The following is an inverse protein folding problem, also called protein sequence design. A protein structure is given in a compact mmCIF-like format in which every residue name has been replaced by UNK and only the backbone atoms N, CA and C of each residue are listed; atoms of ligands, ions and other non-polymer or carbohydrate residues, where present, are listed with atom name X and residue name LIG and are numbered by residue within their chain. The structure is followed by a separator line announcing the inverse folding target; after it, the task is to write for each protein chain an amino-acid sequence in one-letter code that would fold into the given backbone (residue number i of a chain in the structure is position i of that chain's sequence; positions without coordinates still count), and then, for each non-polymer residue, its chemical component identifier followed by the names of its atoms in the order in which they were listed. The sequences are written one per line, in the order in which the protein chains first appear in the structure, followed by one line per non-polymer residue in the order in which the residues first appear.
data_IF_978314694723
#
_entry.id   IF_978314694723
#
_cell.length_a   1.000
_cell.length_b   1.000
_cell.length_c   1.000
_cell.angle_alpha   90.00
_cell.angle_beta   90.00
_cell.angle_gamma   90.00
#
_symmetry.space_group_name_H-M   'P 1'
#
loop_
_entity.id
_entity.type
_entity.pdbx_description
1 polymer ?
#
# COMPACT_ATOMS: atom_id res chain seq x y z
N UNK A 1 -5.86 -60.72 19.96
CA UNK A 1 -6.91 -59.11 19.30
C UNK A 1 -6.16 -58.59 18.02
N UNK A 2 -7.49 -58.47 17.38
CA UNK A 2 -6.43 -58.12 16.01
C UNK A 2 -5.95 -56.82 15.60
N UNK A 3 -5.02 -56.62 14.94
CA UNK A 3 -3.96 -55.43 14.78
C UNK A 3 -4.40 -53.94 14.40
N UNK A 4 -4.25 -53.32 14.51
CA UNK A 4 -4.41 -51.81 14.07
C UNK A 4 -4.85 -51.64 12.65
N UNK A 5 -3.92 -51.86 12.45
CA UNK A 5 -4.12 -51.59 10.49
C UNK A 5 -4.55 -52.53 9.91
N UNK A 6 -5.32 -52.95 10.30
CA UNK A 6 -6.60 -54.14 9.65
C UNK A 6 -8.15 -53.57 9.86
N UNK A 7 -7.65 -52.21 10.81
CA UNK A 7 -8.88 -51.77 10.66
C UNK A 7 -9.47 -50.99 9.68
N UNK A 8 -10.48 -50.47 9.12
CA UNK A 8 -10.96 -49.73 8.01
C UNK A 8 -10.94 -48.34 8.29
N UNK A 9 -11.31 -47.89 9.82
CA UNK A 9 -11.26 -46.68 10.12
C UNK A 9 -9.76 -46.34 10.26
N UNK A 10 -8.39 -46.84 10.31
CA UNK A 10 -6.94 -46.62 10.62
C UNK A 10 -6.63 -45.89 9.36
N UNK A 11 -6.80 -47.16 8.21
CA UNK A 11 -6.71 -46.37 6.66
C UNK A 11 -7.65 -45.37 6.32
N UNK A 12 -8.42 -45.07 6.92
CA UNK A 12 -9.58 -44.09 6.19
C UNK A 12 -8.76 -42.29 7.48
N UNK A 13 -8.21 -43.08 8.20
CA UNK A 13 -7.96 -41.90 9.10
C UNK A 13 -5.92 -41.42 8.20
N UNK A 14 -5.34 -42.59 8.16
CA UNK A 14 -4.41 -42.07 7.43
C UNK A 14 -4.45 -41.48 6.18
N UNK A 15 -5.21 -41.71 5.21
CA UNK A 15 -5.60 -41.15 4.07
C UNK A 15 -6.47 -39.54 3.92
N UNK A 16 -7.15 -39.17 5.29
CA UNK A 16 -7.26 -37.88 5.77
C UNK A 16 -6.32 -36.97 6.02
N UNK A 17 -5.28 -37.90 6.64
CA UNK A 17 -4.00 -37.03 7.38
C UNK A 17 -3.13 -36.67 5.70
N UNK A 18 -3.07 -37.67 5.08
CA UNK A 18 -2.34 -37.37 3.56
C UNK A 18 -3.14 -36.42 2.83
N UNK A 19 -4.52 -36.88 2.61
CA UNK A 19 -5.39 -35.59 1.64
C UNK A 19 -5.55 -33.99 2.55
N UNK A 20 -5.08 -33.74 3.61
CA UNK A 20 -4.99 -32.64 4.39
C UNK A 20 -3.63 -32.14 4.33
N UNK A 21 -2.60 -32.83 4.60
CA UNK A 21 -1.64 -32.93 4.69
C UNK A 21 -0.94 -32.28 3.20
N UNK A 22 -1.16 -32.77 2.36
CA UNK A 22 -1.18 -32.16 0.67
C UNK A 22 -1.52 -31.28 0.23
N UNK A 23 -2.90 -31.07 0.43
CA UNK A 23 -3.50 -29.60 0.73
C UNK A 23 -2.90 -28.55 1.16
N UNK A 24 -2.25 -29.01 2.64
CA UNK A 24 -2.17 -27.72 3.11
C UNK A 24 -0.68 -27.54 2.53
N UNK A 25 0.65 -28.23 1.96
CA UNK A 25 1.31 -28.20 1.46
C UNK A 25 1.54 -27.53 -0.10
N UNK A 26 0.51 -27.45 -0.82
CA UNK A 26 0.06 -27.13 -1.87
C UNK A 26 -0.07 -25.94 -2.11
N UNK A 27 -1.11 -25.68 -1.12
CA UNK A 27 -1.58 -24.35 -0.19
C UNK A 27 -0.58 -23.33 0.09
N UNK A 28 0.40 -23.48 0.80
CA UNK A 28 1.67 -23.19 1.07
C UNK A 28 2.40 -22.68 -0.14
N UNK A 29 2.77 -23.50 -1.06
CA UNK A 29 3.13 -23.36 -2.39
C UNK A 29 2.74 -22.26 -2.99
N UNK A 30 1.62 -22.13 -3.07
CA UNK A 30 0.74 -21.41 -3.77
C UNK A 30 0.96 -19.52 -3.23
N UNK A 31 0.50 -19.72 -1.57
CA UNK A 31 0.77 -18.88 -1.15
C UNK A 31 1.96 -17.85 -1.42
N UNK A 32 2.91 -18.68 -1.06
CA UNK A 32 4.70 -18.32 -1.29
C UNK A 32 4.54 -17.56 -2.37
N UNK A 33 4.32 -18.48 -3.72
CA UNK A 33 4.19 -17.62 -5.20
C UNK A 33 3.79 -16.61 -5.11
N UNK A 34 2.32 -16.10 -4.61
CA UNK A 34 1.29 -15.16 -4.80
C UNK A 34 2.34 -13.82 -3.99
N UNK A 35 2.47 -14.44 -2.63
CA UNK A 35 3.81 -12.76 -1.55
C UNK A 35 4.34 -12.66 -2.35
N UNK A 36 5.34 -13.38 -2.98
CA UNK A 36 6.85 -13.07 -4.14
C UNK A 36 6.13 -12.25 -5.33
N UNK A 37 5.13 -12.55 -5.96
CA UNK A 37 4.64 -11.80 -7.09
C UNK A 37 4.60 -10.16 -6.49
N UNK A 38 3.44 -10.49 -5.07
CA UNK A 38 2.84 -9.25 -4.74
C UNK A 38 3.76 -8.01 -3.94
N UNK A 39 5.10 -8.70 -3.60
CA UNK A 39 6.40 -7.97 -3.00
C UNK A 39 6.48 -7.07 -4.59
N UNK A 40 6.90 -7.92 -5.50
CA UNK A 40 7.93 -7.51 -6.43
C UNK A 40 7.30 -6.13 -7.10
N UNK A 41 5.61 -6.86 -7.09
CA UNK A 41 5.10 -5.48 -7.51
C UNK A 41 4.55 -4.23 -6.53
N UNK A 42 4.77 -4.51 -5.17
CA UNK A 42 5.02 -3.53 -4.20
C UNK A 42 6.62 -2.71 -4.12
N UNK A 43 7.50 -2.90 -4.55
CA UNK A 43 8.86 -2.67 -4.87
C UNK A 43 8.23 -2.01 -5.92
N UNK A 44 8.11 -2.13 -7.11
CA UNK A 44 7.51 -1.18 -8.48
C UNK A 44 6.58 -0.02 -8.03
N UNK A 45 5.71 -0.20 -7.32
CA UNK A 45 4.82 0.57 -6.67
C UNK A 45 5.94 1.81 -5.79
N UNK A 46 6.13 1.29 -4.66
CA UNK A 46 7.44 2.34 -3.66
C UNK A 46 8.33 2.48 -4.98
N UNK A 47 9.23 1.96 -6.00
CA UNK A 47 10.36 2.64 -6.41
C UNK A 47 9.69 3.85 -7.71
N UNK A 48 8.18 3.79 -8.11
CA UNK A 48 7.17 4.75 -8.70
C UNK A 48 7.14 5.90 -7.53
N UNK A 49 6.51 5.43 -6.21
CA UNK A 49 6.20 6.64 -5.13
C UNK A 49 7.60 6.92 -4.61
N UNK A 50 8.51 6.88 -5.08
CA UNK A 50 9.67 7.36 -4.59
C UNK A 50 10.45 8.30 -5.44
N UNK A 51 10.27 7.88 -6.71
CA UNK A 51 10.48 8.70 -8.06
C UNK A 51 9.25 10.20 -7.76
N UNK A 52 8.28 9.92 -7.75
CA UNK A 52 7.16 10.94 -7.74
C UNK A 52 7.72 12.27 -6.30
N UNK A 53 8.13 10.96 -5.21
CA UNK A 53 8.16 12.36 -4.36
C UNK A 53 9.79 13.34 -4.41
N UNK A 54 10.80 12.46 -5.13
CA UNK A 54 11.68 13.58 -5.77
C UNK A 54 11.45 14.34 -6.45
N UNK A 55 10.46 14.24 -7.76
CA UNK A 55 9.79 15.62 -8.60
C UNK A 55 9.50 16.76 -7.63
N UNK A 56 8.29 16.49 -6.89
CA UNK A 56 7.88 16.94 -5.38
C UNK A 56 8.70 17.67 -4.96
N UNK A 57 9.81 17.12 -4.35
CA UNK A 57 10.55 17.37 -3.37
C UNK A 57 11.76 18.36 -4.73
N UNK A 58 11.66 18.52 -5.57
CA UNK A 58 12.46 19.23 -6.26
C UNK A 58 11.98 20.77 -6.84
N UNK A 59 10.62 19.88 -7.35
CA UNK A 59 9.35 21.34 -7.20
C UNK A 59 9.24 22.11 -6.36
N UNK A 60 9.33 21.68 -4.96
CA UNK A 60 8.98 22.45 -3.25
C UNK A 60 10.53 23.30 -3.45
N UNK A 61 11.48 22.42 -3.69
CA UNK A 61 12.98 23.07 -3.51
C UNK A 61 13.12 24.22 -4.66
N UNK A 62 12.56 24.04 -6.06
CA UNK A 62 12.82 25.75 -7.37
C UNK A 62 11.68 26.33 -6.49
N UNK A 63 10.43 26.25 -6.19
CA UNK A 63 9.56 26.85 -5.50
C UNK A 63 10.27 27.80 -4.18
N UNK A 64 10.98 26.81 -3.44
CA UNK A 64 11.90 27.86 -1.84
C UNK A 64 12.74 28.60 -2.14
N UNK A 65 13.44 27.91 -3.78
CA UNK A 65 14.72 29.14 -4.34
C UNK A 65 14.12 30.08 -4.92
N UNK A 66 12.85 29.85 -5.78
CA UNK A 66 12.35 31.35 -6.01
C UNK A 66 12.07 32.35 -5.38
N UNK A 67 10.99 31.82 -4.19
CA UNK A 67 10.97 32.11 -2.75
C UNK A 67 12.39 32.84 -2.06
N UNK A 68 13.37 32.19 -2.11
CA UNK A 68 14.70 32.95 -1.01
C UNK A 68 15.36 33.69 -2.08
N UNK A 69 15.70 33.55 -3.63
CA UNK A 69 15.95 34.56 -4.01
C UNK A 69 15.07 35.94 -4.41
N UNK A 70 13.37 35.22 -3.96
CA UNK A 70 12.74 36.31 -3.88
C UNK A 70 12.51 37.05 -2.44
N UNK A 71 13.40 37.15 -1.79
CA UNK A 71 13.90 37.89 -0.32
C UNK A 71 12.83 37.30 0.65
N UNK A 72 13.84 37.12 1.69
CA UNK A 72 13.32 37.89 3.24
C UNK A 72 12.60 39.49 2.90
N UNK A 73 11.68 39.32 2.21
CA UNK A 73 11.03 40.50 1.30
C UNK A 73 9.69 40.41 0.67
N UNK A 74 8.50 40.65 1.23
CA UNK A 74 7.22 40.90 0.83
C UNK A 74 6.62 39.55 0.28
N UNK A 75 7.16 38.36 -0.02
CA UNK A 75 6.22 37.70 -1.01
C UNK A 75 5.66 36.37 -0.10
N UNK A 76 5.71 36.47 1.06
CA UNK A 76 5.07 35.68 2.46
C UNK A 76 3.85 35.85 2.62
N UNK A 77 3.04 36.58 1.49
CA UNK A 77 1.91 37.24 1.77
C UNK A 77 0.58 37.02 0.46
N UNK A 78 1.87 36.98 -0.80
CA UNK A 78 1.19 37.01 -2.05
C UNK A 78 0.59 35.29 -1.88
N UNK A 79 0.96 34.58 -2.06
CA UNK A 79 0.25 33.02 -1.93
C UNK A 79 -0.74 32.75 -0.78
N UNK A 80 -1.29 33.61 0.03
CA UNK A 80 -1.53 33.08 1.47
C UNK A 80 -3.51 33.65 0.87
N UNK A 81 -3.53 34.95 -0.10
CA UNK A 81 -5.17 34.81 -0.42
C UNK A 81 -5.26 33.67 -1.28
N UNK A 82 -4.42 32.49 -1.54
CA UNK A 82 -4.96 31.40 -2.50
C UNK A 82 -4.64 30.43 -1.64
N UNK A 83 -4.58 30.70 -0.32
CA UNK A 83 -4.69 29.36 0.28
C UNK A 83 -5.69 29.83 1.09
N UNK A 84 -6.12 30.93 1.12
CA UNK A 84 -7.14 31.64 1.99
C UNK A 84 -8.62 31.48 1.38
N UNK A 85 -8.35 31.49 -0.25
CA UNK A 85 -9.38 30.90 -1.07
C UNK A 85 -9.93 29.67 -1.38
N UNK A 86 -8.81 28.59 -1.28
CA UNK A 86 -8.70 27.24 -1.16
C UNK A 86 -9.91 26.84 0.42
N UNK A 87 -9.82 27.16 1.23
CA UNK A 87 -10.68 27.54 2.79
C UNK A 87 -12.14 27.53 2.93
N UNK A 88 -12.12 29.16 1.71
CA UNK A 88 -13.36 29.59 1.53
C UNK A 88 -13.97 28.55 0.36
N UNK A 89 -13.54 27.84 -0.81
CA UNK A 89 -14.43 27.35 -0.66
C UNK A 89 -14.85 26.09 -0.84
N UNK A 90 -13.98 25.06 0.02
CA UNK A 90 -14.37 24.30 0.91
C UNK A 90 -15.60 24.48 1.79
N UNK A 91 -15.83 25.64 2.24
CA UNK A 91 -16.92 25.49 3.24
C UNK A 91 -17.97 26.45 2.39
N UNK A 92 -17.86 26.64 0.93
CA UNK A 92 -19.22 27.34 0.44
C UNK A 92 -19.29 25.41 -0.03
N UNK A 93 -19.05 24.74 -0.48
CA UNK A 93 -19.71 23.22 -1.05
C UNK A 93 -20.38 22.42 0.42
N UNK A 94 -19.54 22.72 1.53
CA UNK A 94 -20.02 21.50 2.78
C UNK A 94 -21.20 23.00 2.97
N UNK A 95 -21.60 24.21 2.99
CA UNK A 95 -22.98 24.45 3.10
C UNK A 95 -24.07 24.22 1.80
N UNK A 96 -23.75 24.12 0.67
CA UNK A 96 -24.81 23.66 -0.46
C UNK A 96 -25.08 22.18 -0.35
N UNK A 97 -24.25 21.47 -0.10
CA UNK A 97 -24.96 19.86 0.39
C UNK A 97 -25.88 20.25 1.63
N UNK A 98 -26.30 20.88 2.62
CA UNK A 98 -27.16 20.73 4.02
C UNK A 98 -28.88 21.46 3.07
#
# INVERSE_FOLDING_TARGET
MAPLYTKPKFLIGIANLFATGGATLYLKNKIEYSLEENEARSDEIEGTLRGHIGLIHEAHDRIEKKLGTAGIGAGGLENRDIYDQRGRDDKKDDKDKK
#
